data_IF_284186897967
#
_entry.id   IF_284186897967
#
_cell.length_a   1.000
_cell.length_b   1.000
_cell.length_c   1.000
_cell.angle_alpha   90.00
_cell.angle_beta   90.00
_cell.angle_gamma   90.00
#
_symmetry.space_group_name_H-M   'P 1'
#
loop_
_entity.id
_entity.type
_entity.pdbx_description
1 polymer ?
#
# COMPACT_ATOMS: atom_id res chain seq x y z
N UNK A 1 9.29 -5.89 11.46
CA UNK A 1 10.61 -5.64 10.27
C UNK A 1 11.33 -4.35 10.61
N UNK A 2 12.73 -4.84 11.30
CA UNK A 2 13.81 -3.77 11.05
C UNK A 2 14.35 -3.67 10.06
N UNK A 3 14.36 -2.73 9.21
CA UNK A 3 15.09 -3.11 8.04
C UNK A 3 14.48 -1.35 6.72
N UNK A 4 15.06 -1.49 5.75
CA UNK A 4 14.25 -0.60 4.85
C UNK A 4 13.09 -1.04 4.46
N UNK A 5 11.65 -0.45 3.82
CA UNK A 5 10.87 -1.41 3.75
C UNK A 5 10.06 -0.40 2.46
N UNK A 6 9.11 -1.03 1.80
CA UNK A 6 8.44 0.36 0.65
C UNK A 6 7.09 -0.39 0.88
N UNK A 7 6.23 0.47 1.07
CA UNK A 7 4.55 0.18 1.50
C UNK A 7 3.73 0.94 -0.14
N UNK A 8 3.03 0.49 -0.36
CA UNK A 8 1.99 0.85 -1.50
C UNK A 8 0.37 0.09 -1.18
N UNK A 9 -0.40 1.41 -1.72
CA UNK A 9 -1.67 1.21 -0.71
C UNK A 9 -2.38 2.00 -1.86
N UNK A 10 -3.90 1.11 -2.53
CA UNK A 10 -4.73 0.78 -3.23
C UNK A 10 -6.17 1.51 -2.60
N UNK A 11 -6.82 2.23 -2.57
CA UNK A 11 -8.15 2.37 -2.17
C UNK A 11 -9.22 2.76 -2.87
N UNK A 12 -10.48 2.05 -2.93
CA UNK A 12 -11.63 2.85 -2.80
C UNK A 12 -12.11 3.41 -2.00
N UNK A 13 -12.37 5.00 -1.75
CA UNK A 13 -12.30 5.66 -1.00
C UNK A 13 -13.79 5.83 -0.54
N UNK A 14 -14.76 5.54 -1.33
CA UNK A 14 -16.30 5.36 -1.38
C UNK A 14 -16.44 4.21 -0.16
N UNK A 15 -15.95 3.38 -0.58
CA UNK A 15 -16.04 1.85 0.49
C UNK A 15 -15.35 1.95 1.69
N UNK A 16 -13.81 2.65 2.06
CA UNK A 16 -12.58 2.64 2.94
C UNK A 16 -12.14 0.95 2.76
N UNK A 17 -12.61 0.30 1.32
CA UNK A 17 -11.39 -0.89 0.98
C UNK A 17 -10.32 -0.44 0.58
N UNK A 18 -9.21 -1.07 0.89
CA UNK A 18 -7.81 -1.09 0.07
C UNK A 18 -7.24 -2.24 0.58
N UNK A 19 -6.39 -2.52 -0.63
CA UNK A 19 -5.11 -3.00 -0.26
C UNK A 19 -3.60 -2.72 0.00
N UNK A 20 -3.13 -3.26 0.95
CA UNK A 20 -1.38 -2.66 1.18
C UNK A 20 -0.44 -3.78 0.93
N UNK A 21 0.16 -3.79 -0.09
CA UNK A 21 1.36 -4.54 -0.39
C UNK A 21 2.78 -3.89 0.55
N UNK A 22 3.46 -4.57 1.56
CA UNK A 22 4.65 -4.08 1.91
C UNK A 22 5.53 -5.23 1.73
N UNK A 23 6.95 -4.59 1.14
CA UNK A 23 7.67 -5.35 0.44
C UNK A 23 9.57 -4.65 0.89
N UNK A 24 10.23 -5.63 1.42
CA UNK A 24 11.62 -6.07 1.85
C UNK A 24 12.76 -5.98 0.87
N UNK A 25 13.65 -5.45 1.23
CA UNK A 25 15.21 -5.71 -0.13
C UNK A 25 15.54 -7.30 0.41
N UNK A 26 14.63 -8.15 1.56
CA UNK A 26 15.73 -9.64 1.68
C UNK A 26 14.18 -10.59 0.99
N UNK A 27 13.36 -9.90 -0.23
CA UNK A 27 12.63 -10.85 -0.37
C UNK A 27 11.02 -11.28 0.55
N UNK A 28 11.47 -10.51 2.16
CA UNK A 28 9.85 -10.48 2.84
C UNK A 28 8.80 -9.78 2.50
N UNK A 29 7.83 -10.06 1.87
CA UNK A 29 6.38 -9.38 1.45
C UNK A 29 5.11 -9.47 2.67
N UNK A 30 4.86 -8.43 2.86
CA UNK A 30 3.21 -8.83 3.31
C UNK A 30 1.98 -8.27 1.92
N UNK A 31 1.03 -8.82 2.06
CA UNK A 31 -0.27 -8.15 1.56
C UNK A 31 -1.32 -8.92 2.14
N UNK A 32 -2.01 -7.06 2.71
CA UNK A 32 -3.18 -7.05 3.50
C UNK A 32 -4.99 -6.78 2.96
N UNK A 33 -5.72 -7.38 3.24
CA UNK A 33 -7.17 -6.78 2.51
C UNK A 33 -7.63 -6.31 3.91
N UNK A 34 -8.05 -4.90 3.38
CA UNK A 34 -8.29 -4.21 4.47
C UNK A 34 -10.10 -2.87 4.40
N UNK A 35 -11.29 -3.62 5.11
CA UNK A 35 -12.28 -3.01 4.60
C UNK A 35 -12.83 -1.80 6.36
N UNK A 36 -12.06 -0.54 6.04
CA UNK A 36 -12.18 0.26 6.67
C UNK A 36 -10.58 0.63 7.58
N UNK A 37 -10.15 1.68 8.12
CA UNK A 37 -8.81 1.51 8.64
C UNK A 37 -8.51 1.20 9.71
N UNK A 38 -7.18 0.28 9.43
CA UNK A 38 -6.54 -0.58 10.55
C UNK A 38 -7.33 -1.99 10.55
N UNK A 39 -8.34 -2.47 9.70
CA UNK A 39 -9.26 -3.41 9.74
C UNK A 39 -8.62 -4.55 8.64
N UNK A 40 -8.03 -5.06 8.61
CA UNK A 40 -7.48 -5.95 7.91
C UNK A 40 -8.62 -7.61 7.97
N UNK A 41 -8.89 -7.64 7.24
CA UNK A 41 -10.06 -9.33 6.99
C UNK A 41 -9.68 -10.70 6.72
N UNK A 42 -8.11 -10.21 5.60
CA UNK A 42 -7.06 -11.18 4.97
C UNK A 42 -6.26 -10.23 5.04
N UNK A 43 -5.05 -11.19 5.39
CA UNK A 43 -4.09 -11.40 5.84
C UNK A 43 -2.48 -12.07 5.16
N UNK A 44 -1.79 -11.85 4.70
CA UNK A 44 -0.77 -12.48 4.69
C UNK A 44 -0.71 -13.28 2.92
N UNK A 45 -1.50 -12.21 1.94
CA UNK A 45 -2.04 -13.20 0.88
C UNK A 45 -0.52 -13.55 -0.02
N UNK A 46 -0.09 -14.75 -0.88
CA UNK A 46 1.25 -15.05 -1.28
C UNK A 46 1.50 -14.05 -2.43
N UNK A 47 2.86 -13.42 -2.49
CA UNK A 47 2.79 -12.51 -3.44
C UNK A 47 4.11 -13.34 -4.51
N UNK A 48 4.36 -13.23 -5.62
CA UNK A 48 5.27 -13.28 -6.49
C UNK A 48 6.01 -11.62 -6.62
N UNK A 49 7.64 -12.02 -5.73
CA UNK A 49 8.28 -10.72 -5.70
C UNK A 49 9.88 -11.35 -5.69
N UNK A 50 10.47 -10.61 -6.15
CA UNK A 50 11.68 -10.67 -6.26
C UNK A 50 12.47 -9.42 -5.70
N UNK A 51 13.30 -9.83 -4.99
CA UNK A 51 14.32 -8.18 -4.77
C UNK A 51 16.31 -8.75 -5.03
N UNK A 52 16.82 -7.09 -5.57
CA UNK A 52 18.54 -7.31 -5.23
C UNK A 52 18.62 -6.12 -4.59
N UNK A 53 19.78 -6.69 -4.12
CA UNK A 53 20.31 -5.65 -3.32
C UNK A 53 22.13 -5.13 -3.71
N UNK A 54 22.29 -4.11 -4.33
CA UNK A 54 23.33 -3.73 -5.24
C UNK A 54 24.08 -2.17 -4.58
N UNK A 55 25.11 -2.91 -3.90
CA UNK A 55 25.55 -1.73 -3.20
C UNK A 55 24.64 -0.91 -1.99
N UNK A 56 24.30 0.20 -1.77
CA UNK A 56 23.43 0.79 -0.86
C UNK A 56 22.05 0.64 -1.24
N UNK A 57 21.97 0.36 -2.75
CA UNK A 57 20.91 0.39 -2.78
C UNK A 57 19.95 -1.12 -3.01
N UNK A 58 18.74 -1.17 -3.33
CA UNK A 58 17.96 -2.65 -3.91
C UNK A 58 16.87 -1.98 -4.88
N UNK A 59 17.00 -3.31 -5.40
CA UNK A 59 15.53 -2.95 -6.08
C UNK A 59 14.58 -4.06 -6.62
N UNK A 60 13.34 -3.93 -6.19
CA UNK A 60 12.12 -5.31 -6.29
C UNK A 60 11.34 -5.09 -6.96
N UNK A 61 11.24 -6.39 -7.59
CA UNK A 61 9.97 -6.54 -8.63
C UNK A 61 8.36 -7.38 -8.29
N UNK A 62 7.61 -6.98 -8.07
CA UNK A 62 6.02 -7.58 -7.71
C UNK A 62 5.28 -8.16 -9.22
N UNK A 63 5.00 -9.05 -8.96
CA UNK A 63 3.57 -9.54 -9.77
C UNK A 63 2.41 -8.72 -8.80
N UNK A 64 1.09 -7.93 -8.96
CA UNK A 64 0.73 -7.61 -8.12
C UNK A 64 -1.07 -8.18 -8.95
N UNK A 65 -1.57 -9.03 -8.17
CA UNK A 65 -2.93 -9.78 -8.68
C UNK A 65 -3.94 -8.85 -8.88
N UNK A 66 -4.41 -8.74 -10.05
CA UNK A 66 -5.56 -7.92 -9.76
C UNK A 66 -6.66 -8.00 -9.19
N UNK A 67 -7.16 -9.66 -8.87
CA UNK A 67 -7.78 -9.97 -7.69
C UNK A 67 -7.64 -9.42 -6.36
N UNK A 68 -6.44 -8.69 -6.23
CA UNK A 68 -6.14 -7.82 -4.67
C UNK A 68 -7.01 -6.72 -4.89
N UNK A 69 -6.86 -6.68 -5.24
CA UNK A 69 -7.58 -5.13 -6.04
C UNK A 69 -9.15 -5.17 -4.99
N UNK A 70 -9.87 -3.97 -4.21
CA UNK A 70 -11.02 -3.63 -3.98
C UNK A 70 -11.53 -3.42 -5.18
N UNK A 71 -12.99 -3.55 -6.17
CA UNK A 71 -13.43 -2.46 -7.28
C UNK A 71 -13.83 -1.11 -6.74
N UNK A 72 -13.49 -0.60 -7.85
CA UNK A 72 -13.28 1.06 -7.95
C UNK A 72 -12.37 1.63 -7.28
N UNK A 73 -10.90 0.86 -7.42
CA UNK A 73 -9.69 2.03 -6.73
C UNK A 73 -9.85 3.43 -7.02
N UNK A 74 -9.68 4.04 -6.17
CA UNK A 74 -9.69 5.71 -7.11
C UNK A 74 -8.74 6.72 -6.23
N UNK A 75 -8.06 6.00 -5.34
CA UNK A 75 -7.06 6.41 -4.40
C UNK A 75 -5.53 5.75 -4.74
N UNK A 76 -4.64 5.98 -4.11
CA UNK A 76 -3.36 5.44 -3.59
C UNK A 76 -2.49 6.56 -2.67
N UNK A 77 -1.50 5.56 -2.23
CA UNK A 77 -0.20 6.33 -1.43
C UNK A 77 0.89 4.82 -1.72
N UNK A 78 2.20 5.73 -1.50
CA UNK A 78 3.13 4.90 -0.91
C UNK A 78 4.06 5.53 -0.31
N UNK A 79 4.84 4.69 0.54
CA UNK A 79 5.36 4.44 1.90
C UNK A 79 6.85 4.44 1.34
N UNK A 80 8.03 4.83 2.21
CA UNK A 80 9.12 4.07 2.71
C UNK A 80 9.60 4.16 3.65
N UNK A 81 10.63 3.38 4.37
CA UNK A 81 11.03 3.24 5.61
C UNK A 81 12.26 2.96 5.38
N UNK A 82 13.40 3.77 6.09
CA UNK A 82 14.32 3.43 6.31
C UNK A 82 15.43 3.98 7.49
N UNK A 83 16.71 3.37 7.76
CA UNK A 83 17.11 3.57 8.78
C UNK A 83 16.84 3.23 9.86
N UNK A 84 17.09 3.21 10.92
CA UNK A 84 17.29 2.39 12.46
C UNK A 84 17.19 3.05 14.17
N UNK A 85 16.37 2.71 14.97
CA UNK A 85 15.69 3.21 16.15
C UNK A 85 15.67 4.74 15.43
N UNK A 86 16.45 5.84 16.30
CA UNK A 86 16.55 7.01 16.87
C UNK A 86 16.29 8.29 15.04
N UNK A 87 17.48 7.26 14.12
CA UNK A 87 17.52 7.56 12.81
C UNK A 87 16.49 6.86 11.78
N UNK A 88 15.21 6.95 12.47
CA UNK A 88 14.01 5.76 11.32
C UNK A 88 13.47 7.08 10.78
N UNK A 89 13.92 7.14 9.40
CA UNK A 89 12.81 8.05 8.26
C UNK A 89 11.60 7.54 7.21
N UNK A 90 10.62 8.15 7.61
CA UNK A 90 9.72 7.47 6.86
C UNK A 90 9.41 8.94 6.38
N UNK A 91 8.90 7.86 4.51
CA UNK A 91 8.87 9.38 3.41
C UNK A 91 7.56 8.74 2.83
N UNK A 92 6.85 9.51 2.41
CA UNK A 92 5.31 9.59 1.47
C UNK A 92 5.60 9.73 0.18
N UNK A 93 5.00 9.30 -0.64
CA UNK A 93 4.84 9.96 -2.27
C UNK A 93 3.94 10.72 -2.07
N UNK A 94 2.51 10.83 -1.21
CA UNK A 94 1.83 12.24 -1.00
C UNK A 94 1.54 11.91 0.59
N UNK A 95 2.44 13.39 1.45
CA UNK A 95 2.45 13.38 2.33
C UNK A 95 1.73 13.92 3.34
N UNK A 96 1.31 14.04 4.53
CA UNK A 96 0.18 14.90 5.28
C UNK A 96 0.90 16.63 5.19
N UNK A 97 -0.12 17.45 4.86
CA UNK A 97 0.44 18.52 5.40
C UNK A 97 0.79 18.94 6.35
N UNK A 98 1.71 19.87 6.38
CA UNK A 98 2.31 20.50 7.79
C UNK A 98 1.56 20.89 8.61
N UNK A 99 0.60 21.65 8.18
CA UNK A 99 -0.52 22.30 8.92
C UNK A 99 -1.50 21.10 9.97
N UNK A 100 -1.66 19.69 9.09
CA UNK A 100 -2.48 18.90 9.70
C UNK A 100 -1.46 17.99 10.52
N UNK A 101 -0.36 17.82 10.62
CA UNK A 101 0.78 17.20 12.00
C UNK A 101 0.38 17.40 13.07
N UNK A 102 0.20 17.37 14.22
CA UNK A 102 0.44 17.76 15.54
C UNK A 102 1.76 17.05 16.25
N UNK A 103 1.66 17.59 17.59
CA UNK A 103 3.25 17.59 18.24
C UNK A 103 2.78 16.28 19.15
N UNK A 104 4.02 15.60 18.60
CA UNK A 104 4.19 14.48 19.38
C UNK A 104 3.22 13.34 18.45
N UNK A 105 3.33 13.29 17.32
CA UNK A 105 2.08 12.32 16.76
C UNK A 105 3.43 11.46 15.77
N UNK A 106 3.13 9.94 15.97
CA UNK A 106 3.80 9.31 15.76
C UNK A 106 3.25 9.47 13.81
N UNK A 107 4.03 8.22 12.97
CA UNK A 107 4.20 7.94 11.67
C UNK A 107 2.31 6.91 11.65
N UNK A 108 1.70 7.43 11.07
CA UNK A 108 0.05 6.71 10.57
C UNK A 108 0.09 6.38 9.12
N UNK A 109 0.10 5.15 8.36
CA UNK A 109 0.23 5.06 6.97
C UNK A 109 -0.73 4.71 6.50
N UNK A 110 -1.77 4.55 7.49
CA UNK A 110 -3.41 4.19 7.18
C UNK A 110 -4.04 5.55 7.32
N UNK A 111 -3.51 6.81 7.02
CA UNK A 111 -4.31 8.46 6.93
C UNK A 111 -4.67 8.44 5.43
N UNK A 112 -5.92 7.63 5.55
CA UNK A 112 -6.77 7.70 3.92
C UNK A 112 -6.98 8.96 3.47
N UNK A 113 -7.27 9.55 4.52
CA UNK A 113 -7.77 10.99 3.61
C UNK A 113 -6.61 11.72 3.36
N UNK A 114 -5.23 11.55 3.02
CA UNK A 114 -4.58 11.85 2.68
C UNK A 114 -4.10 11.40 0.88
N UNK A 115 -4.45 10.40 0.89
CA UNK A 115 -4.40 9.26 -0.19
C UNK A 115 -4.88 10.33 -1.49
N UNK A 116 -3.76 10.61 -2.38
CA UNK A 116 -4.53 11.38 -3.65
C UNK A 116 -4.88 10.48 -4.87
N UNK A 117 -5.22 10.88 -5.32
CA UNK A 117 -6.43 10.37 -6.91
C UNK A 117 -5.64 9.32 -7.73
N UNK A 118 -5.97 8.09 -7.95
CA UNK A 118 -5.02 7.02 -8.83
C UNK A 118 -6.49 6.27 -9.45
N UNK A 119 -6.44 6.01 -10.88
CA UNK A 119 -6.80 5.11 -11.90
C UNK A 119 -6.31 3.67 -12.04
N UNK A 120 -6.09 2.55 -12.02
CA UNK A 120 -5.98 1.50 -12.87
C UNK A 120 -5.97 1.66 -14.26
N UNK A 121 -6.86 2.16 -15.09
CA UNK A 121 -7.23 2.60 -16.13
C UNK A 121 -5.71 3.57 -16.93
N UNK A 122 -4.92 4.00 -15.41
CA UNK A 122 -3.96 4.68 -16.27
C UNK A 122 -2.65 4.17 -16.05
N UNK A 123 -2.57 2.94 -15.92
CA UNK A 123 -1.81 1.59 -16.41
C UNK A 123 -2.11 1.48 -17.24
N UNK A 124 -3.48 0.35 -17.18
CA UNK A 124 -3.99 -0.72 -17.88
C UNK A 124 -4.82 -0.18 -19.86
N UNK A 125 -4.76 0.88 -19.78
CA UNK A 125 -4.97 1.67 -20.58
C UNK A 125 -7.21 2.25 -20.24
N UNK A 126 -7.29 3.18 -21.30
CA UNK A 126 -9.12 3.68 -20.22
C UNK A 126 -10.18 2.58 -20.70
N UNK A 127 -9.68 1.24 -21.52
CA UNK A 127 -10.88 0.45 -22.12
C UNK A 127 -10.96 -0.69 -21.10
N UNK A 128 -9.52 -0.45 -20.28
CA UNK A 128 -9.59 -1.72 -19.30
C UNK A 128 -10.77 -1.81 -18.35
N UNK A 129 -11.46 -2.75 -17.99
CA UNK A 129 -12.50 -2.57 -16.99
C UNK A 129 -11.92 -3.89 -15.97
N UNK A 130 -11.78 -3.47 -14.41
CA UNK A 130 -11.31 -4.37 -13.38
C UNK A 130 -12.08 -5.59 -13.33
N UNK A 131 -11.92 -6.57 -13.58
CA UNK A 131 -12.67 -7.98 -12.94
C UNK A 131 -13.29 -8.26 -12.08
N UNK A 132 -14.46 -8.75 -11.48
CA UNK A 132 -14.85 -9.36 -10.28
C UNK A 132 -13.56 -9.87 -9.46
N UNK A 133 -13.42 -9.45 -8.06
CA UNK A 133 -12.42 -10.40 -7.12
C UNK A 133 -13.67 -10.69 -6.24
N UNK A 134 -13.60 -12.36 -6.47
CA UNK A 134 -14.19 -13.02 -5.39
C UNK A 134 -13.60 -12.42 -3.71
N UNK A 135 -12.41 -12.14 -3.70
CA UNK A 135 -11.50 -11.85 -2.06
C UNK A 135 -12.33 -10.66 -1.52
N UNK A 136 -13.25 -9.96 -2.42
CA UNK A 136 -14.01 -9.07 -2.15
C UNK A 136 -15.41 -8.86 -1.80
N UNK A 137 -16.44 -10.27 -2.29
CA UNK A 137 -17.23 -10.80 -2.37
C UNK A 137 -18.05 -10.67 -0.59
N UNK A 138 -18.74 -10.17 -0.22
CA UNK A 138 -19.84 -10.22 0.92
C UNK A 138 -19.03 -9.90 2.03
N UNK A 139 -17.67 -8.88 1.65
CA UNK A 139 -17.22 -7.79 2.71
C UNK A 139 -18.19 -7.00 2.84
N UNK A 140 -18.90 -6.79 4.29
CA UNK A 140 -20.02 -5.66 4.37
C UNK A 140 -19.23 -4.39 5.04
N UNK A 141 -19.70 -3.06 5.06
CA UNK A 141 -19.24 -1.66 6.47
C UNK A 141 -19.90 -2.42 7.41
#
# INVERSE_FOLDING_TARGET
MEGKVVEVFFLNSSTEQYVEFEVCPHGQHLVLLLNGKHNAFVQQLPLVFCASITGGSWRGEALLPWSFFPPGVNKMNSYAIHGSAEGRTYEALYPIPSEDLLLGQGPDFHRLEYFQPFSLQSIMGEDWVQPESDLWKGVRE
#
